data_IF_558650227718
#
_entry.id   IF_558650227718
#
_cell.length_a   1.000
_cell.length_b   1.000
_cell.length_c   1.000
_cell.angle_alpha   90.00
_cell.angle_beta   90.00
_cell.angle_gamma   90.00
#
_symmetry.space_group_name_H-M   'P 1'
#
loop_
_entity.id
_entity.type
_entity.pdbx_description
1 polymer ?
#
# COMPACT_ATOMS: atom_id res chain seq x y z
N UNK A 1 -25.88 7.23 -35.23
CA UNK A 1 -25.81 8.26 -34.43
C UNK A 1 -24.80 9.27 -33.52
N UNK A 2 -24.93 10.04 -33.05
CA UNK A 2 -23.76 11.16 -32.53
C UNK A 2 -23.27 10.20 -31.31
N UNK A 3 -21.75 10.38 -31.18
CA UNK A 3 -21.08 10.04 -30.03
C UNK A 3 -21.35 10.77 -29.24
N UNK A 4 -22.10 10.05 -27.58
CA UNK A 4 -21.88 11.07 -26.57
C UNK A 4 -20.94 11.19 -25.62
N UNK A 5 -19.70 10.22 -25.96
CA UNK A 5 -18.50 10.15 -25.37
C UNK A 5 -17.92 11.76 -25.60
N UNK A 6 -18.49 12.92 -26.31
CA UNK A 6 -17.88 13.90 -26.07
C UNK A 6 -16.03 13.74 -27.01
N UNK A 7 -15.80 15.40 -27.41
CA UNK A 7 -14.40 15.68 -27.14
C UNK A 7 -13.59 15.72 -26.75
N UNK A 8 -13.42 15.93 -25.10
CA UNK A 8 -12.98 16.04 -23.83
C UNK A 8 -12.31 14.67 -23.27
N UNK A 9 -11.08 14.90 -22.49
CA UNK A 9 -10.79 13.64 -21.68
C UNK A 9 -11.37 13.95 -20.16
N UNK A 10 -11.21 12.37 -19.54
CA UNK A 10 -12.00 12.86 -18.00
C UNK A 10 -11.28 13.48 -17.22
N UNK A 11 -12.06 14.69 -16.88
CA UNK A 11 -11.43 15.62 -15.65
C UNK A 11 -11.63 15.19 -14.43
N UNK A 12 -10.45 14.14 -14.01
CA UNK A 12 -10.43 13.39 -12.54
C UNK A 12 -9.90 14.38 -11.23
N UNK A 13 -10.35 14.09 -10.34
CA UNK A 13 -9.78 15.18 -9.29
C UNK A 13 -8.57 14.77 -8.52
N UNK A 14 -8.44 13.09 -9.27
CA UNK A 14 -6.54 12.68 -8.55
C UNK A 14 -6.35 12.04 -9.76
N UNK A 15 -5.50 12.06 -10.54
CA UNK A 15 -4.50 11.00 -11.41
C UNK A 15 -3.51 9.78 -11.47
N UNK A 16 -2.82 10.46 -9.83
CA UNK A 16 -2.79 9.42 -8.77
C UNK A 16 -3.11 8.87 -7.68
N UNK A 17 -3.78 7.27 -8.02
CA UNK A 17 -4.34 6.87 -7.02
C UNK A 17 -3.80 6.47 -6.35
N UNK A 18 -4.02 6.52 -4.59
CA UNK A 18 -3.17 5.67 -3.41
C UNK A 18 -4.37 4.66 -2.62
N UNK A 19 -4.46 3.64 -3.10
CA UNK A 19 -5.40 2.87 -2.67
C UNK A 19 -5.33 1.16 -3.30
N UNK A 20 -5.73 0.44 -2.33
CA UNK A 20 -5.18 -1.12 -2.55
C UNK A 20 -6.15 -1.52 -3.46
N UNK A 21 -6.51 -1.24 -4.68
CA UNK A 21 -7.21 -2.15 -5.71
C UNK A 21 -7.10 -3.42 -6.30
N UNK A 22 -7.32 -4.09 -6.45
CA UNK A 22 -6.94 -5.52 -6.52
C UNK A 22 -7.20 -5.79 -8.57
N UNK A 23 -8.61 -5.18 -8.88
CA UNK A 23 -8.74 -5.43 -10.19
C UNK A 23 -9.41 -4.26 -10.88
N UNK A 24 -9.55 -4.04 -11.92
CA UNK A 24 -10.03 -2.80 -12.71
C UNK A 24 -11.73 -2.53 -12.10
N UNK A 25 -12.03 -3.37 -12.20
CA UNK A 25 -13.40 -2.86 -11.50
C UNK A 25 -13.44 -1.74 -10.43
N UNK A 26 -13.07 -2.23 -9.16
CA UNK A 26 -12.63 -1.70 -7.89
C UNK A 26 -11.96 -0.28 -8.01
N UNK A 27 -10.86 -0.40 -9.38
CA UNK A 27 -10.10 0.96 -9.75
C UNK A 27 -11.37 2.03 -10.31
N UNK A 28 -12.50 1.43 -10.92
CA UNK A 28 -13.47 2.32 -11.66
C UNK A 28 -14.26 2.91 -10.67
N UNK A 29 -14.88 2.12 -9.68
CA UNK A 29 -15.26 2.40 -8.77
C UNK A 29 -15.02 3.09 -7.65
N UNK A 30 -13.50 3.88 -7.47
CA UNK A 30 -12.89 5.13 -7.09
C UNK A 30 -13.02 6.06 -7.74
N UNK A 31 -13.04 5.97 -8.93
CA UNK A 31 -13.05 7.70 -9.94
C UNK A 31 -14.58 8.11 -10.21
N UNK A 32 -14.02 9.58 -10.02
CA UNK A 32 -15.25 10.47 -10.29
C UNK A 32 -14.58 11.10 -11.04
N UNK A 33 -15.65 11.72 -12.36
CA UNK A 33 -15.46 12.61 -13.17
C UNK A 33 -16.22 13.83 -13.15
N UNK A 34 -15.58 14.99 -13.20
CA UNK A 34 -16.48 15.95 -13.04
C UNK A 34 -17.12 16.70 -14.36
N UNK A 35 -16.86 15.74 -15.56
CA UNK A 35 -17.02 16.20 -17.17
C UNK A 35 -18.21 15.19 -17.60
N UNK A 36 -18.45 13.84 -16.51
CA UNK A 36 -18.58 12.94 -17.47
C UNK A 36 -20.36 13.04 -17.75
N UNK A 37 -20.50 12.61 -19.61
CA UNK A 37 -21.11 13.32 -20.19
C UNK A 37 -22.43 12.05 -19.72
N UNK A 38 -23.89 12.77 -19.69
CA UNK A 38 -24.61 11.71 -19.53
C UNK A 38 -25.00 10.24 -20.67
N UNK A 39 -25.37 9.55 -19.96
CA UNK A 39 -25.69 7.84 -20.77
C UNK A 39 -24.02 7.64 -21.50
N UNK A 40 -22.79 8.05 -20.75
CA UNK A 40 -21.47 7.14 -20.78
C UNK A 40 -21.24 6.79 -19.66
N UNK A 41 -19.96 5.80 -19.52
CA UNK A 41 -19.56 5.16 -18.73
C UNK A 41 -17.74 4.91 -18.32
N UNK A 42 -17.63 5.20 -17.54
CA UNK A 42 -16.02 5.50 -17.32
C UNK A 42 -15.27 3.49 -17.44
N UNK A 43 -14.31 3.69 -18.56
CA UNK A 43 -13.52 2.79 -19.21
C UNK A 43 -12.14 3.12 -18.46
N UNK A 44 -11.49 2.02 -18.61
CA UNK A 44 -9.94 1.70 -18.18
C UNK A 44 -9.62 1.01 -19.52
N UNK A 45 -8.15 1.60 -19.98
CA UNK A 45 -7.47 0.98 -21.17
C UNK A 45 -5.83 0.67 -20.70
N UNK A 46 -5.33 0.15 -21.22
CA UNK A 46 -3.72 -0.20 -21.01
C UNK A 46 -3.08 0.95 -22.41
N UNK A 47 -3.59 1.40 -23.34
CA UNK A 47 -3.06 2.27 -24.18
C UNK A 47 -3.86 3.50 -24.55
N UNK A 48 -3.49 4.49 -25.08
CA UNK A 48 -3.76 5.56 -26.01
C UNK A 48 -3.64 5.75 -27.29
N UNK A 49 -4.91 5.90 -28.33
CA UNK A 49 -6.30 6.01 -28.11
C UNK A 49 -7.20 4.63 -27.09
N UNK A 50 -8.04 5.08 -26.40
CA UNK A 50 -8.85 4.36 -26.44
C UNK A 50 -9.46 3.61 -27.42
N UNK A 51 -9.65 2.46 -27.69
CA UNK A 51 -9.71 1.30 -28.19
C UNK A 51 -11.02 -0.10 -27.66
N UNK A 52 -11.58 -0.53 -28.15
CA UNK A 52 -11.86 -2.33 -27.90
C UNK A 52 -10.74 -3.07 -27.63
N UNK A 53 -9.99 -2.84 -28.47
CA UNK A 53 -8.51 -4.11 -27.98
C UNK A 53 -7.73 -3.55 -26.93
N UNK A 54 -7.65 -2.46 -26.50
CA UNK A 54 -7.00 -2.19 -25.35
C UNK A 54 -7.46 -1.65 -23.94
N UNK A 55 -9.06 -2.19 -24.18
CA UNK A 55 -9.91 -1.92 -23.24
C UNK A 55 -9.83 -3.07 -21.87
N UNK A 56 -9.73 -2.97 -20.95
CA UNK A 56 -9.69 -3.71 -19.55
C UNK A 56 -10.79 -4.26 -19.23
N UNK A 57 -10.92 -5.43 -18.67
CA UNK A 57 -12.05 -6.07 -18.03
C UNK A 57 -11.93 -5.74 -16.43
N UNK A 58 -13.28 -5.74 -16.17
CA UNK A 58 -13.49 -5.31 -14.54
C UNK A 58 -12.64 -6.71 -13.91
N UNK A 59 -12.19 -8.00 -14.26
CA UNK A 59 -11.52 -8.76 -13.37
C UNK A 59 -10.24 -8.80 -14.06
N UNK A 60 -9.69 -7.62 -15.15
CA UNK A 60 -8.15 -7.73 -15.25
C UNK A 60 -7.43 -6.92 -13.58
N UNK A 61 -6.46 -7.76 -13.15
CA UNK A 61 -5.60 -7.65 -11.97
C UNK A 61 -5.09 -6.17 -12.53
N UNK A 62 -4.85 -5.54 -11.34
CA UNK A 62 -3.98 -3.75 -11.36
C UNK A 62 -2.72 -3.86 -10.74
N UNK A 63 -1.93 -3.88 -11.96
CA UNK A 63 -0.19 -3.97 -11.23
C UNK A 63 0.22 -2.25 -10.47
N UNK A 64 0.59 -2.59 -9.63
CA UNK A 64 1.16 -1.13 -8.41
C UNK A 64 2.26 -0.59 -9.72
N UNK A 65 2.26 0.65 -9.38
CA UNK A 65 2.51 1.20 -10.50
C UNK A 65 3.07 1.58 -11.73
N UNK A 66 2.15 0.68 -12.02
CA UNK A 66 1.12 0.60 -13.92
C UNK A 66 0.64 2.17 -13.85
N UNK A 67 1.07 2.96 -15.16
CA UNK A 67 -0.08 3.64 -16.04
C UNK A 67 -1.09 3.20 -16.58
N UNK A 68 -2.60 3.86 -15.98
CA UNK A 68 -3.28 3.29 -16.96
C UNK A 68 -4.05 4.54 -17.74
N UNK A 69 -5.29 4.39 -18.71
CA UNK A 69 -5.80 5.07 -18.88
C UNK A 69 -7.20 5.18 -18.74
N UNK A 70 -8.06 6.24 -18.57
CA UNK A 70 -9.28 6.34 -18.76
C UNK A 70 -9.91 6.91 -19.34
N UNK A 71 -11.20 6.59 -19.90
CA UNK A 71 -11.78 7.46 -20.99
C UNK A 71 -13.42 6.96 -20.49
N UNK A 72 -14.09 7.53 -21.39
CA UNK A 72 -15.76 7.51 -21.26
C UNK A 72 -16.06 6.76 -22.14
N UNK A 73 -17.16 5.69 -22.18
CA UNK A 73 -17.19 4.82 -22.97
C UNK A 73 -19.27 5.34 -23.92
N UNK A 74 -19.36 5.65 -24.76
CA UNK A 74 -21.20 5.42 -25.04
C UNK A 74 -21.31 3.88 -25.71
N UNK A 75 -22.26 2.85 -24.62
CA UNK A 75 -22.50 2.02 -25.60
C UNK A 75 -23.32 1.99 -26.68
N UNK A 76 -24.41 2.72 -26.68
CA UNK A 76 -25.11 3.13 -27.96
C UNK A 76 -24.30 3.26 -29.28
N UNK A 77 -23.12 4.30 -29.46
CA UNK A 77 -22.81 5.04 -30.63
C UNK A 77 -20.96 4.08 -30.87
N UNK A 78 -21.07 3.03 -29.89
CA UNK A 78 -19.52 2.29 -29.80
C UNK A 78 -18.36 3.19 -30.00
N UNK A 79 -18.14 4.40 -29.22
CA UNK A 79 -17.35 5.10 -28.93
C UNK A 79 -16.54 5.56 -27.99
N UNK A 80 -15.60 6.15 -27.90
CA UNK A 80 -14.69 6.11 -26.67
C UNK A 80 -14.43 8.10 -26.82
N UNK A 81 -14.08 8.81 -25.80
CA UNK A 81 -13.62 10.00 -25.73
C UNK A 81 -11.95 10.14 -25.29
N UNK A 82 -11.57 11.01 -25.72
CA UNK A 82 -10.17 10.54 -25.69
C UNK A 82 -9.54 10.52 -23.86
N UNK A 83 -8.09 10.03 -23.70
CA UNK A 83 -8.39 9.61 -22.33
C UNK A 83 -7.01 10.45 -21.63
N UNK A 84 -7.60 10.35 -19.88
CA UNK A 84 -6.54 10.81 -19.30
C UNK A 84 -5.92 9.33 -18.66
N UNK A 85 -4.22 9.98 -18.34
CA UNK A 85 -3.67 8.46 -18.24
C UNK A 85 -3.46 9.23 -16.05
N UNK A 86 -3.64 7.84 -15.44
CA UNK A 86 -3.35 7.28 -14.11
C UNK A 86 -2.38 6.72 -14.25
N UNK A 87 -1.94 6.93 -12.64
CA UNK A 87 -1.18 5.69 -11.76
C UNK A 87 -1.35 5.34 -10.64
N UNK A 88 -1.57 4.28 -10.91
CA UNK A 88 -2.15 3.48 -9.42
C UNK A 88 -0.88 2.95 -8.30
N UNK A 89 -0.74 3.51 -7.62
CA UNK A 89 -0.24 3.09 -6.14
C UNK A 89 -1.04 2.13 -5.42
N UNK A 90 -0.91 0.96 -4.66
CA UNK A 90 -1.42 -0.18 -3.56
C UNK A 90 -0.39 0.67 -2.77
N UNK A 91 -0.75 1.90 -2.04
CA UNK A 91 0.26 2.48 -1.34
C UNK A 91 -1.11 3.04 -0.27
N UNK A 92 -1.67 2.34 0.76
CA UNK A 92 -2.67 2.83 1.95
C UNK A 92 -2.03 3.42 2.76
N UNK A 93 -1.67 4.09 3.28
CA UNK A 93 -2.01 4.81 4.44
C UNK A 93 -3.17 4.90 5.36
N UNK A 94 -3.10 3.79 6.17
CA UNK A 94 -5.04 3.99 6.96
C UNK A 94 -4.09 5.77 7.82
N UNK A 95 -5.45 6.39 7.35
CA UNK A 95 -5.53 7.55 8.23
C UNK A 95 -5.07 7.93 9.84
N UNK A 96 -4.25 8.33 10.58
CA UNK A 96 -3.97 8.07 11.93
C UNK A 96 -5.17 8.83 12.81
N UNK A 97 -5.84 7.99 13.76
CA UNK A 97 -6.96 8.28 14.59
C UNK A 97 -6.72 9.01 15.18
N UNK A 98 -7.25 10.01 15.22
CA UNK A 98 -6.76 11.15 15.87
C UNK A 98 -7.71 10.98 17.04
N UNK A 99 -7.14 10.63 18.95
CA UNK A 99 -7.79 10.52 19.69
C UNK A 99 -7.28 11.96 20.66
N UNK A 100 -8.08 13.09 19.90
CA UNK A 100 -7.77 14.54 20.06
C UNK A 100 -8.36 14.27 21.54
N UNK A 101 -7.12 14.59 22.98
CA UNK A 101 -7.28 15.24 24.20
C UNK A 101 -6.92 14.32 24.73
N UNK A 102 -6.65 12.71 24.77
CA UNK A 102 -5.91 11.56 25.57
C UNK A 102 -4.75 11.67 25.03
N UNK A 103 -3.97 11.37 25.81
CA UNK A 103 -2.31 11.35 26.06
C UNK A 103 -2.17 9.62 26.49
N UNK A 104 -0.81 9.03 25.65
CA UNK A 104 -0.75 7.67 25.70
C UNK A 104 0.50 7.22 26.22
N UNK A 105 1.06 7.46 27.24
CA UNK A 105 2.33 7.50 27.61
C UNK A 105 3.31 6.37 27.61
N UNK A 106 4.04 5.81 26.52
CA UNK A 106 4.75 5.00 25.78
C UNK A 106 5.30 4.31 27.39
N UNK A 107 5.20 2.94 28.36
CA UNK A 107 5.87 2.44 29.11
C UNK A 107 7.31 1.89 29.37
N UNK A 108 7.41 1.09 27.87
CA UNK A 108 8.67 0.11 27.72
C UNK A 108 9.52 1.50 26.51
N UNK A 109 10.86 1.22 26.99
CA UNK A 109 11.76 1.50 25.95
C UNK A 109 13.24 1.23 25.92
N UNK A 110 13.65 1.52 25.41
CA UNK A 110 15.63 1.40 25.10
C UNK A 110 16.22 2.48 24.83
N UNK A 111 17.08 3.20 25.79
CA UNK A 111 17.86 4.82 25.17
C UNK A 111 19.23 4.72 25.46
N UNK A 112 20.05 4.62 24.85
CA UNK A 112 21.33 5.02 24.54
C UNK A 112 22.04 6.44 25.25
N UNK A 113 20.96 7.08 25.63
CA UNK A 113 21.03 8.96 25.99
C UNK A 113 21.46 9.10 27.33
N UNK A 114 21.04 7.77 28.23
CA UNK A 114 21.25 7.80 29.64
C UNK A 114 20.11 8.31 30.50
N UNK A 115 18.75 8.67 29.47
CA UNK A 115 17.85 8.99 29.77
C UNK A 115 16.40 7.91 30.75
N UNK A 116 17.10 7.01 30.85
CA UNK A 116 16.15 5.63 31.57
C UNK A 116 16.57 5.90 32.99
N UNK A 117 15.14 5.97 33.74
CA UNK A 117 15.07 5.91 35.07
C UNK A 117 15.86 7.17 35.95
N UNK A 118 16.49 8.18 35.22
CA UNK A 118 16.54 9.42 35.04
C UNK A 118 15.25 10.46 36.29
N UNK A 119 15.88 10.81 37.50
CA UNK A 119 14.69 11.67 38.35
C UNK A 119 14.58 12.75 37.14
N UNK A 120 12.71 12.76 37.06
CA UNK A 120 12.65 14.00 36.44
C UNK A 120 12.66 13.81 35.06
N UNK A 121 13.47 12.78 34.76
CA UNK A 121 13.42 12.36 32.83
C UNK A 121 12.22 12.50 32.09
N UNK A 122 11.34 11.93 33.15
CA UNK A 122 10.09 11.20 32.82
C UNK A 122 9.70 10.31 31.15
N UNK A 123 11.01 9.29 31.32
CA UNK A 123 11.40 9.09 30.01
C UNK A 123 11.12 7.27 30.60
N UNK A 124 10.45 6.46 29.43
CA UNK A 124 10.52 6.70 28.23
C UNK A 124 8.67 7.75 28.00
N UNK A 125 7.36 7.60 29.03
CA UNK A 125 6.30 8.36 29.29
C UNK A 125 6.32 9.65 28.46
N UNK A 126 7.41 10.44 28.15
CA UNK A 126 6.91 11.21 27.19
C UNK A 126 6.85 11.34 25.68
N UNK A 127 7.19 9.96 25.79
CA UNK A 127 6.86 9.52 23.50
C UNK A 127 5.18 8.78 24.31
N UNK A 128 4.45 9.49 23.26
CA UNK A 128 3.20 9.53 23.34
C UNK A 128 2.78 8.14 22.24
N UNK A 129 1.61 7.01 22.42
CA UNK A 129 1.42 6.32 21.26
C UNK A 129 1.91 5.32 20.92
N UNK A 130 3.47 5.05 21.69
CA UNK A 130 4.23 3.57 21.30
C UNK A 130 4.15 2.79 22.19
N UNK A 131 4.00 1.31 21.38
CA UNK A 131 4.44 0.21 22.97
C UNK A 131 5.49 0.04 23.20
N UNK A 132 6.35 0.50 22.20
CA UNK A 132 8.06 0.46 22.79
C UNK A 132 8.80 1.57 21.73
N UNK A 133 9.53 2.24 22.86
CA UNK A 133 10.24 3.36 22.82
C UNK A 133 12.09 2.76 22.28
N UNK A 134 12.46 3.06 21.13
CA UNK A 134 14.22 2.90 21.13
C UNK A 134 14.62 4.29 20.77
N UNK A 135 15.49 4.67 21.69
CA UNK A 135 16.39 6.32 20.98
C UNK A 135 17.48 6.22 21.39
N UNK A 136 18.70 6.72 20.28
CA UNK A 136 19.62 7.19 20.19
C UNK A 136 20.35 7.93 19.20
N UNK A 137 21.32 9.06 19.48
CA UNK A 137 21.75 9.44 18.17
C UNK A 137 22.66 9.26 17.51
N UNK A 138 23.50 8.21 17.92
CA UNK A 138 24.52 7.32 16.66
C UNK A 138 24.32 6.17 17.18
N UNK A 139 24.18 5.53 17.31
CA UNK A 139 23.63 4.01 17.21
C UNK A 139 22.25 3.22 16.88
N UNK A 140 22.42 2.56 15.81
CA UNK A 140 21.55 2.30 15.35
C UNK A 140 20.86 0.72 15.46
N UNK A 141 19.47 0.45 15.14
CA UNK A 141 19.31 -0.81 15.83
C UNK A 141 19.60 -1.93 14.93
N UNK A 142 19.87 -2.80 15.67
CA UNK A 142 20.15 -3.99 14.53
C UNK A 142 19.87 -5.53 15.20
N UNK A 143 18.95 -5.85 14.20
CA UNK A 143 18.35 -7.52 14.38
C UNK A 143 19.01 -8.72 14.14
N UNK A 144 18.74 -9.72 14.72
CA UNK A 144 19.37 -10.80 14.54
C UNK A 144 19.46 -10.93 12.73
N UNK A 145 20.50 -11.09 12.05
CA UNK A 145 20.66 -11.71 10.71
C UNK A 145 21.58 -13.41 10.15
N UNK A 146 20.76 -13.76 8.85
CA UNK A 146 20.79 -14.43 8.54
C UNK A 146 21.94 -14.37 7.39
N UNK A 147 23.10 -15.15 7.42
CA UNK A 147 23.91 -14.73 6.01
C UNK A 147 23.32 -15.18 4.46
N UNK A 148 22.32 -16.27 4.62
CA UNK A 148 21.50 -16.51 3.22
C UNK A 148 20.47 -17.37 3.83
N UNK A 149 19.11 -17.34 3.06
CA UNK A 149 17.85 -17.83 2.83
C UNK A 149 17.79 -19.02 2.99
N UNK A 150 19.01 -19.92 2.80
CA UNK A 150 18.89 -21.37 3.17
C UNK A 150 19.17 -21.63 4.52
N UNK A 151 20.27 -20.49 5.22
CA UNK A 151 20.41 -20.63 6.76
C UNK A 151 19.24 -20.62 7.97
N UNK A 152 18.26 -19.75 7.22
CA UNK A 152 16.65 -19.89 8.45
C UNK A 152 16.44 -21.73 8.45
N UNK A 153 16.93 -22.64 8.02
CA UNK A 153 16.89 -24.10 8.06
C UNK A 153 17.89 -24.18 9.38
N UNK A 154 18.47 -23.61 10.04
CA UNK A 154 19.50 -23.67 11.03
C UNK A 154 18.52 -23.40 12.71
N UNK A 155 17.15 -22.68 12.08
CA UNK A 155 16.67 -21.95 13.29
C UNK A 155 15.40 -23.42 13.41
N UNK A 156 15.72 -24.20 14.01
CA UNK A 156 15.37 -25.93 14.37
C UNK A 156 13.80 -25.69 15.01
N UNK A 157 13.91 -24.86 15.41
CA UNK A 157 12.30 -24.37 16.60
C UNK A 157 11.49 -22.54 16.51
N UNK A 158 11.54 -22.58 15.52
CA UNK A 158 10.89 -21.45 15.18
C UNK A 158 9.52 -20.69 15.11
N UNK A 159 9.60 -19.93 16.23
CA UNK A 159 7.98 -19.32 16.66
C UNK A 159 7.56 -18.39 15.94
N UNK A 160 5.76 -18.34 15.51
CA UNK A 160 5.35 -17.19 14.77
C UNK A 160 5.38 -15.82 15.51
N UNK A 161 5.88 -15.08 14.36
CA UNK A 161 6.64 -13.51 15.16
C UNK A 161 7.86 -13.55 14.97
N UNK A 162 8.30 -14.30 14.83
CA UNK A 162 10.15 -14.47 15.13
C UNK A 162 10.87 -13.75 13.90
N UNK A 163 11.60 -12.34 13.83
CA UNK A 163 12.06 -12.11 13.20
C UNK A 163 13.13 -12.13 12.94
N UNK A 164 14.23 -12.11 11.66
CA UNK A 164 15.33 -11.63 11.25
C UNK A 164 15.61 -11.01 10.18
N UNK A 165 16.90 -10.56 9.88
CA UNK A 165 17.35 -9.84 8.55
C UNK A 165 17.73 -10.76 7.62
N UNK A 166 17.15 -11.08 6.39
CA UNK A 166 17.77 -11.86 5.66
C UNK A 166 19.04 -10.92 4.60
N UNK A 167 20.06 -11.35 4.82
CA UNK A 167 21.18 -10.49 3.58
C UNK A 167 21.35 -10.99 2.00
N UNK A 168 20.80 -11.81 2.06
CA UNK A 168 20.80 -12.70 0.77
C UNK A 168 19.32 -12.49 0.09
N UNK A 169 18.67 -12.26 0.83
CA UNK A 169 17.30 -11.46 0.11
C UNK A 169 16.80 -10.34 0.14
N UNK A 170 17.81 -9.65 1.14
CA UNK A 170 17.78 -7.94 0.96
C UNK A 170 16.90 -7.69 2.27
N UNK A 171 16.02 -8.32 2.63
CA UNK A 171 14.72 -8.43 3.50
C UNK A 171 14.74 -8.48 4.61
N UNK A 172 13.62 -7.86 5.84
CA UNK A 172 13.39 -8.28 7.00
C UNK A 172 12.66 -9.14 7.09
N UNK A 173 12.20 -10.60 7.14
CA UNK A 173 11.76 -11.74 7.37
C UNK A 173 10.61 -11.90 8.90
N UNK A 174 9.90 -12.68 8.79
CA UNK A 174 9.05 -12.68 10.02
C UNK A 174 9.08 -14.39 9.74
N UNK A 175 8.50 -15.36 10.62
CA UNK A 175 7.97 -16.42 10.32
C UNK A 175 6.55 -16.21 11.11
N UNK A 176 6.07 -16.64 10.04
CA UNK A 176 4.54 -16.66 10.16
C UNK A 176 3.48 -17.27 9.07
N UNK A 177 2.29 -17.90 9.56
CA UNK A 177 1.37 -18.42 8.43
C UNK A 177 0.43 -17.42 7.87
N UNK A 178 1.41 -16.84 6.40
CA UNK A 178 0.61 -15.79 5.92
C UNK A 178 -0.80 -16.51 4.68
N UNK A 179 -1.66 -15.57 4.85
CA UNK A 179 -2.53 -16.24 3.73
C UNK A 179 -2.39 -16.72 2.28
N UNK A 180 -3.24 -17.62 2.45
CA UNK A 180 -2.77 -18.46 1.50
C UNK A 180 -2.04 -20.09 0.85
N UNK A 181 -0.78 -19.74 2.48
CA UNK A 181 0.02 -20.48 2.47
C UNK A 181 -0.89 -21.87 3.85
N UNK A 182 0.00 -23.18 3.87
CA UNK A 182 -1.06 -24.00 4.48
C UNK A 182 0.02 -24.68 5.56
N UNK A 183 1.05 -24.00 5.80
CA UNK A 183 2.07 -24.08 6.73
C UNK A 183 3.25 -22.90 7.28
N UNK A 184 3.52 -22.82 8.12
CA UNK A 184 4.35 -21.69 8.52
C UNK A 184 5.32 -21.75 7.80
N UNK A 185 5.93 -20.66 7.12
CA UNK A 185 7.42 -20.38 7.17
C UNK A 185 7.91 -18.77 7.05
N UNK A 186 9.07 -18.54 6.29
CA UNK A 186 9.72 -17.21 6.84
C UNK A 186 9.78 -16.66 5.26
N UNK A 187 8.68 -15.44 5.93
CA UNK A 187 8.25 -14.49 4.66
C UNK A 187 9.25 -12.89 4.34
N UNK A 188 9.21 -12.43 3.57
CA UNK A 188 9.49 -10.94 3.92
C UNK A 188 8.64 -10.22 3.67
N UNK A 189 8.77 -8.95 5.10
CA UNK A 189 7.82 -8.29 5.22
C UNK A 189 8.21 -6.99 3.78
N UNK A 190 7.50 -7.46 2.48
CA UNK A 190 7.71 -6.33 1.59
C UNK A 190 6.46 -5.78 1.39
N UNK A 191 5.18 -5.94 2.08
CA UNK A 191 4.18 -5.24 1.53
C UNK A 191 3.96 -4.05 2.92
N UNK A 192 3.82 -3.04 3.04
CA UNK A 192 3.42 -2.25 3.86
C UNK A 192 1.99 -2.65 4.52
N UNK A 193 1.49 -2.17 5.27
CA UNK A 193 0.90 -2.60 6.17
C UNK A 193 -0.58 -1.62 5.68
N UNK A 194 -1.24 -2.13 5.28
CA UNK A 194 -2.56 -1.50 4.69
C UNK A 194 -3.97 -2.07 5.26
N UNK A 195 -4.34 -1.81 6.60
CA UNK A 195 -5.33 -2.51 7.05
C UNK A 195 -6.87 -2.76 7.05
N UNK A 196 -7.15 -3.64 7.46
CA UNK A 196 -8.37 -4.67 7.32
C UNK A 196 -9.33 -3.87 6.37
#
# INVERSE_FOLDING_TARGET
MVCQSGTDAPILANTTINANVSTIGNLISLLSASNQPTGTVITIHSGTPATDANKLTNNTAVVSGSTYYVAYYDGLAICYSPTTAIIVKNQCYKPGIMDTGNTYPSQQGITALGRAGANNGNWPMLRESAWTVLESKEKGFVVNRVATTAGLANITNPIEGMMVYDTEAKCLKIYTLKEGDVAMAWHCITTPACPD
#
